data_IF_159327682652
#
_entry.id   IF_159327682652
#
_cell.length_a   1.000
_cell.length_b   1.000
_cell.length_c   1.000
_cell.angle_alpha   90.00
_cell.angle_beta   90.00
_cell.angle_gamma   90.00
#
_symmetry.space_group_name_H-M   'P 1'
#
loop_
_entity.id
_entity.type
_entity.pdbx_description
1 polymer ?
#
# COMPACT_ATOMS: atom_id res chain seq x y z
N UNK A 1 -39.40 18.07 20.79
CA UNK A 1 -38.71 17.45 19.47
C UNK A 1 -37.89 18.52 18.65
N UNK A 2 -36.67 18.72 19.17
CA UNK A 2 -35.76 19.51 18.10
C UNK A 2 -34.93 18.75 17.59
N UNK A 3 -35.10 18.29 16.14
CA UNK A 3 -33.70 17.94 15.15
C UNK A 3 -32.63 18.97 15.43
N UNK A 4 -31.80 18.56 16.45
CA UNK A 4 -29.83 19.05 16.07
C UNK A 4 -29.49 18.44 15.47
N UNK A 5 -29.71 19.11 14.26
CA UNK A 5 -28.61 18.65 13.12
C UNK A 5 -27.23 19.60 13.73
N UNK A 6 -26.70 18.46 13.89
CA UNK A 6 -25.04 18.94 14.38
C UNK A 6 -24.65 19.41 12.67
N UNK A 7 -24.19 20.16 12.49
CA UNK A 7 -23.30 20.59 11.54
C UNK A 7 -21.67 20.60 11.93
N UNK A 8 -21.45 19.46 11.32
CA UNK A 8 -20.32 18.66 11.32
C UNK A 8 -19.54 19.92 11.14
N UNK A 9 -18.93 20.78 11.36
CA UNK A 9 -17.97 22.05 11.34
C UNK A 9 -16.73 21.24 9.96
N UNK A 10 -16.28 21.72 9.15
CA UNK A 10 -15.37 21.39 8.43
C UNK A 10 -13.73 21.34 9.27
N UNK A 11 -13.33 19.95 9.18
CA UNK A 11 -12.53 19.98 10.51
C UNK A 11 -10.82 20.71 9.65
N UNK A 12 -10.41 21.28 10.80
CA UNK A 12 -9.33 22.49 10.38
C UNK A 12 -8.31 21.67 9.59
N UNK A 13 -8.10 22.39 8.72
CA UNK A 13 -6.17 22.27 7.98
C UNK A 13 -5.50 21.80 9.43
N UNK A 14 -5.11 21.02 9.50
CA UNK A 14 -4.17 20.35 9.72
C UNK A 14 -2.45 21.10 9.47
N UNK A 15 -1.61 21.41 9.73
CA UNK A 15 -0.32 22.00 9.89
C UNK A 15 0.31 20.79 8.66
N UNK A 16 1.51 21.22 8.24
CA UNK A 16 2.46 20.27 7.43
C UNK A 16 3.19 19.37 8.63
N UNK A 17 3.35 20.33 9.62
CA UNK A 17 3.85 19.55 10.91
C UNK A 17 3.21 18.46 11.96
N UNK A 18 1.87 18.65 11.68
CA UNK A 18 1.10 17.28 12.20
C UNK A 18 1.55 15.96 11.60
N UNK A 19 1.53 16.23 9.96
CA UNK A 19 1.63 14.50 9.21
C UNK A 19 3.04 14.62 9.63
N UNK A 20 3.91 15.27 9.72
CA UNK A 20 5.71 14.51 10.30
C UNK A 20 5.77 14.17 11.66
N UNK A 21 4.99 14.42 12.51
CA UNK A 21 4.71 13.87 13.62
C UNK A 21 4.31 12.18 13.69
N UNK A 22 3.31 12.13 12.71
CA UNK A 22 2.33 11.29 12.35
C UNK A 22 3.65 10.06 11.56
N UNK A 23 4.38 10.34 10.88
CA UNK A 23 5.52 9.91 10.28
C UNK A 23 6.81 9.42 11.52
N UNK A 24 6.91 9.84 12.20
CA UNK A 24 8.01 9.81 13.47
C UNK A 24 7.34 8.93 13.72
N UNK A 25 6.19 8.83 14.36
CA UNK A 25 5.47 8.17 15.15
C UNK A 25 5.59 6.58 14.88
N UNK A 26 4.72 6.26 13.25
CA UNK A 26 5.26 5.15 12.70
C UNK A 26 6.89 4.67 12.36
N UNK A 27 7.55 5.37 11.80
CA UNK A 27 9.01 5.27 12.19
C UNK A 27 9.21 4.27 13.48
N UNK A 28 8.72 5.15 14.59
CA UNK A 28 9.64 4.50 15.71
C UNK A 28 8.90 3.32 15.94
N UNK A 29 7.72 2.56 15.41
CA UNK A 29 7.38 1.21 15.21
C UNK A 29 8.10 0.45 14.49
N UNK A 30 8.33 1.06 13.42
CA UNK A 30 9.30 -0.03 12.03
C UNK A 30 10.52 -1.28 12.82
N UNK A 31 11.68 -0.79 13.86
CA UNK A 31 12.09 -2.25 14.54
C UNK A 31 11.40 -2.47 15.47
N UNK A 32 10.52 -2.74 15.77
CA UNK A 32 9.70 -3.83 16.65
C UNK A 32 9.31 -4.60 15.22
N UNK A 33 8.29 -4.04 14.18
CA UNK A 33 7.52 -4.61 13.12
C UNK A 33 8.86 -5.11 12.39
N UNK A 34 9.87 -5.01 12.73
CA UNK A 34 11.06 -6.20 11.88
C UNK A 34 11.56 -6.77 12.68
N UNK A 35 11.95 -6.77 14.11
CA UNK A 35 12.23 -7.60 14.67
C UNK A 35 11.02 -8.72 14.94
N UNK A 36 9.66 -8.42 14.38
CA UNK A 36 8.60 -9.51 14.99
C UNK A 36 8.55 -10.31 13.66
N UNK A 37 8.70 -9.73 12.40
CA UNK A 37 8.96 -10.48 11.23
C UNK A 37 10.23 -11.26 10.81
N UNK A 38 11.49 -11.06 11.86
CA UNK A 38 12.92 -11.51 11.80
C UNK A 38 12.19 -12.66 12.65
N UNK A 39 11.42 -12.69 14.03
CA UNK A 39 10.97 -14.05 14.67
C UNK A 39 10.40 -15.01 14.13
N UNK A 40 9.33 -14.58 13.34
CA UNK A 40 8.48 -15.44 12.48
C UNK A 40 9.06 -15.85 11.39
N UNK A 41 10.08 -15.73 10.81
CA UNK A 41 10.99 -16.49 9.69
C UNK A 41 11.98 -15.69 9.30
N UNK A 42 13.45 -16.24 10.01
CA UNK A 42 14.35 -14.85 9.35
C UNK A 42 14.92 -15.45 7.88
N UNK A 43 14.72 -16.43 7.39
CA UNK A 43 14.56 -16.79 5.62
C UNK A 43 14.38 -16.07 4.77
N UNK A 44 12.76 -16.18 5.16
CA UNK A 44 11.68 -15.60 4.14
C UNK A 44 12.26 -14.12 4.27
N UNK A 45 12.72 -13.36 5.80
CA UNK A 45 13.07 -11.70 5.37
C UNK A 45 13.92 -11.44 4.91
N UNK A 46 15.25 -12.38 5.13
CA UNK A 46 16.69 -12.23 4.51
C UNK A 46 16.49 -12.22 2.88
N UNK A 47 16.09 -13.26 2.42
CA UNK A 47 15.55 -13.78 0.84
C UNK A 47 14.76 -12.79 0.26
N UNK A 48 13.67 -11.96 0.86
CA UNK A 48 12.73 -10.80 1.22
C UNK A 48 13.67 -9.67 0.70
N UNK A 49 14.62 -9.14 1.66
CA UNK A 49 15.82 -8.24 1.38
C UNK A 49 16.71 -8.25 0.35
N UNK A 50 16.88 -9.26 0.19
CA UNK A 50 17.98 -9.52 -1.07
C UNK A 50 17.52 -9.21 -2.39
N UNK A 51 15.92 -9.99 -2.80
CA UNK A 51 15.03 -9.75 -3.73
C UNK A 51 14.76 -8.23 -4.02
N UNK A 52 14.35 -7.94 -2.88
CA UNK A 52 13.99 -6.42 -3.06
C UNK A 52 15.02 -5.44 -3.35
N UNK A 53 16.86 -5.82 -2.54
CA UNK A 53 17.77 -4.89 -3.66
C UNK A 53 18.00 -5.47 -5.45
N UNK A 54 17.61 -6.63 -5.54
CA UNK A 54 17.59 -7.05 -6.61
C UNK A 54 16.66 -6.23 -7.76
N UNK A 55 15.71 -6.94 -7.60
CA UNK A 55 14.31 -5.40 -7.80
C UNK A 55 14.38 -3.98 -8.44
N UNK A 56 15.43 -3.64 -6.67
CA UNK A 56 15.63 -2.02 -7.19
C UNK A 56 16.66 -1.73 -7.83
N UNK A 57 17.74 -2.45 -8.58
CA UNK A 57 18.44 -2.45 -9.11
C UNK A 57 18.20 -2.76 -11.09
N UNK A 58 17.24 -4.00 -11.23
CA UNK A 58 16.93 -4.33 -12.21
C UNK A 58 16.71 -3.09 -13.06
N UNK A 59 15.83 -2.06 -12.90
CA UNK A 59 14.69 -1.19 -13.58
C UNK A 59 16.12 -0.09 -13.98
N UNK A 60 17.32 0.20 -13.36
CA UNK A 60 18.48 1.00 -13.53
C UNK A 60 19.10 -0.12 -15.24
N UNK A 61 19.41 -1.53 -14.87
CA UNK A 61 19.83 -1.87 -15.55
C UNK A 61 19.07 -2.13 -17.15
N UNK A 62 17.87 -2.25 -17.07
CA UNK A 62 17.05 -2.11 -17.86
C UNK A 62 16.91 -0.80 -18.87
N UNK A 63 17.36 0.45 -17.84
CA UNK A 63 17.39 1.48 -18.75
C UNK A 63 19.23 1.74 -19.31
N UNK A 64 20.24 1.26 -18.44
CA UNK A 64 21.56 1.26 -19.04
C UNK A 64 21.21 0.48 -20.41
N UNK A 65 20.87 -0.99 -20.61
CA UNK A 65 20.56 -1.40 -21.77
C UNK A 65 19.86 -0.72 -23.13
N UNK A 66 18.74 0.17 -22.10
CA UNK A 66 18.42 0.91 -23.68
C UNK A 66 19.00 2.23 -24.30
N UNK A 67 19.93 2.64 -23.09
CA UNK A 67 21.15 3.42 -24.00
C UNK A 67 22.10 2.75 -24.64
N UNK A 68 22.47 1.45 -23.90
CA UNK A 68 23.64 0.92 -25.44
C UNK A 68 22.77 0.11 -26.84
N UNK A 69 21.33 -0.22 -27.00
CA UNK A 69 20.51 -0.62 -27.69
C UNK A 69 20.36 0.83 -28.80
N UNK A 70 20.52 2.24 -27.79
CA UNK A 70 20.44 3.10 -28.95
C UNK A 70 21.54 3.89 -29.48
N UNK A 71 22.59 3.67 -28.54
CA UNK A 71 24.03 3.62 -28.91
C UNK A 71 24.27 2.69 -30.29
N UNK A 72 24.26 1.80 -30.22
CA UNK A 72 24.57 0.35 -31.42
C UNK A 72 23.52 0.65 -32.72
N UNK A 73 22.62 1.20 -32.56
CA UNK A 73 21.63 1.85 -33.62
C UNK A 73 22.34 2.77 -34.19
N UNK A 74 22.22 3.93 -33.59
CA UNK A 74 23.01 4.94 -34.36
C UNK A 74 24.67 4.93 -34.44
N UNK A 75 24.93 4.15 -34.19
CA UNK A 75 26.48 3.36 -34.59
C UNK A 75 26.27 2.52 -36.11
N UNK A 76 25.14 1.74 -35.83
CA UNK A 76 25.20 0.85 -37.15
C UNK A 76 24.61 2.21 -38.28
N UNK A 77 23.69 3.06 -38.20
CA UNK A 77 23.14 4.09 -39.12
C UNK A 77 24.15 4.99 -39.81
N UNK A 78 24.91 5.58 -38.58
CA UNK A 78 26.57 6.15 -39.11
C UNK A 78 27.28 5.48 -39.79
N UNK A 79 27.88 4.02 -40.16
CA UNK A 79 28.65 3.31 -40.38
C UNK A 79 27.41 2.78 -42.31
N UNK A 80 26.90 3.17 -42.16
CA UNK A 80 26.59 2.68 -43.17
C UNK A 80 26.19 1.27 -43.46
N UNK A 81 25.81 0.16 -42.55
CA UNK A 81 26.09 -0.91 -42.13
C UNK A 81 24.36 -1.84 -43.43
N UNK A 82 24.35 -2.86 -43.66
CA UNK A 82 23.23 -2.95 -44.29
C UNK A 82 22.47 -3.32 -42.87
N UNK A 83 21.06 -3.69 -43.45
CA UNK A 83 20.08 -3.73 -42.22
C UNK A 83 20.25 -5.48 -41.22
N UNK A 84 20.90 -6.18 -42.10
CA UNK A 84 21.04 -7.18 -41.66
C UNK A 84 22.52 -7.43 -40.42
N UNK A 85 23.16 -6.42 -40.81
CA UNK A 85 24.38 -6.24 -40.15
C UNK A 85 23.97 -5.68 -38.61
N UNK A 86 23.44 -4.55 -39.15
CA UNK A 86 22.80 -3.84 -37.75
C UNK A 86 22.22 -4.91 -36.87
N UNK A 87 21.10 -6.13 -37.25
CA UNK A 87 20.22 -6.28 -36.57
C UNK A 87 21.24 -7.41 -36.15
N UNK A 88 22.57 -8.15 -36.93
CA UNK A 88 23.33 -8.76 -35.86
C UNK A 88 23.79 -8.55 -34.52
N UNK A 89 24.65 -6.94 -34.91
CA UNK A 89 25.36 -6.46 -34.17
C UNK A 89 24.27 -6.36 -32.73
N UNK A 90 23.05 -6.09 -32.95
CA UNK A 90 22.12 -5.84 -31.20
C UNK A 90 20.96 -7.40 -31.03
N UNK A 91 21.57 -8.43 -31.76
CA UNK A 91 21.18 -9.71 -31.37
C UNK A 91 21.74 -10.09 -29.95
N UNK A 92 22.88 -9.74 -29.38
CA UNK A 92 23.61 -9.82 -28.45
C UNK A 92 22.76 -8.87 -27.18
N UNK A 93 22.52 -7.55 -27.44
CA UNK A 93 21.92 -6.72 -26.68
C UNK A 93 20.58 -7.07 -25.99
N UNK A 94 19.44 -7.47 -27.25
CA UNK A 94 18.39 -8.00 -26.71
C UNK A 94 18.45 -9.55 -26.53
N UNK A 95 19.37 -10.23 -26.92
CA UNK A 95 19.44 -11.31 -25.42
C UNK A 95 19.53 -11.30 -24.37
N UNK A 96 20.10 -10.05 -23.85
CA UNK A 96 20.61 -9.76 -22.53
C UNK A 96 19.38 -9.44 -22.26
N UNK A 97 19.02 -8.35 -22.67
CA UNK A 97 17.60 -7.86 -22.51
C UNK A 97 16.13 -9.04 -22.14
N UNK A 98 16.63 -9.78 -22.80
CA UNK A 98 15.32 -10.94 -22.81
C UNK A 98 16.06 -11.71 -21.14
N UNK A 99 16.78 -11.66 -21.20
CA UNK A 99 17.25 -12.44 -19.74
C UNK A 99 16.98 -11.13 -18.92
N UNK A 100 17.03 -10.42 -18.85
CA UNK A 100 17.17 -9.35 -17.79
C UNK A 100 15.73 -9.15 -17.47
N UNK A 101 14.87 -9.60 -18.38
CA UNK A 101 12.84 -9.47 -18.46
C UNK A 101 12.95 -10.65 -17.42
N UNK A 102 13.45 -11.63 -17.86
CA UNK A 102 12.86 -13.36 -17.50
C UNK A 102 14.00 -13.40 -15.74
N UNK A 103 14.77 -12.41 -15.81
CA UNK A 103 15.41 -12.14 -14.16
C UNK A 103 14.62 -11.36 -13.75
N UNK A 104 14.08 -10.37 -13.87
CA UNK A 104 12.65 -10.16 -13.23
C UNK A 104 11.55 -10.56 -13.03
N UNK A 105 11.30 -11.27 -14.07
CA UNK A 105 10.13 -12.32 -13.83
C UNK A 105 10.30 -13.25 -12.63
N UNK A 106 11.25 -13.59 -12.20
CA UNK A 106 12.04 -14.81 -11.74
C UNK A 106 11.82 -14.30 -10.53
N UNK A 107 12.69 -13.23 -9.85
CA UNK A 107 12.77 -11.98 -8.88
C UNK A 107 11.35 -12.15 -8.02
N UNK A 108 9.98 -11.67 -9.41
CA UNK A 108 9.16 -11.26 -9.10
C UNK A 108 8.26 -12.30 -8.08
N UNK A 109 8.30 -13.68 -8.76
CA UNK A 109 7.79 -14.52 -8.35
C UNK A 109 8.53 -15.45 -6.91
N UNK A 110 9.81 -15.12 -7.37
CA UNK A 110 10.20 -15.55 -5.40
C UNK A 110 10.12 -14.57 -4.17
N UNK A 111 9.75 -13.26 -5.32
CA UNK A 111 9.27 -12.32 -3.75
C UNK A 111 7.92 -12.66 -3.09
N UNK A 112 7.11 -13.27 -4.31
CA UNK A 112 5.37 -13.37 -3.85
C UNK A 112 5.48 -14.71 -3.05
N UNK A 113 6.38 -15.36 -3.48
CA UNK A 113 6.91 -17.26 -2.59
C UNK A 113 7.14 -16.48 -1.29
N UNK A 114 8.07 -15.65 -1.25
CA UNK A 114 8.28 -15.72 0.56
C UNK A 114 7.44 -14.85 0.96
N UNK A 115 6.94 -14.32 0.59
CA UNK A 115 6.12 -12.92 1.17
C UNK A 115 5.11 -13.99 1.65
N UNK A 116 4.37 -14.71 1.08
CA UNK A 116 3.50 -15.93 1.45
C UNK A 116 3.26 -16.62 2.39
N UNK A 117 4.83 -17.52 1.96
CA UNK A 117 5.71 -18.38 3.30
C UNK A 117 5.33 -17.25 4.63
N UNK A 118 6.31 -16.05 4.51
CA UNK A 118 6.31 -15.37 5.49
C UNK A 118 4.65 -14.66 6.56
N UNK A 119 3.72 -14.24 4.90
CA UNK A 119 2.58 -14.08 5.69
C UNK A 119 1.91 -15.46 6.44
N UNK A 120 2.08 -16.35 5.92
CA UNK A 120 1.41 -17.73 6.53
C UNK A 120 2.19 -18.17 7.99
N UNK A 121 3.50 -17.78 8.20
CA UNK A 121 4.24 -18.03 9.25
C UNK A 121 4.13 -17.02 10.69
N UNK A 122 4.05 -15.69 10.00
CA UNK A 122 4.13 -14.54 11.00
C UNK A 122 2.20 -14.44 11.76
N UNK A 123 1.51 -15.35 10.48
CA UNK A 123 -0.31 -15.25 10.95
C UNK A 123 0.09 -16.19 11.89
N UNK A 124 0.75 -17.71 11.85
CA UNK A 124 0.94 -18.30 12.78
C UNK A 124 1.25 -18.13 14.03
N UNK A 125 2.42 -17.57 14.20
CA UNK A 125 3.19 -16.92 15.38
C UNK A 125 2.19 -16.14 16.08
N UNK A 126 1.42 -15.06 15.63
CA UNK A 126 0.44 -14.73 16.49
C UNK A 126 -0.10 -15.14 16.79
N UNK A 127 -1.17 -15.94 16.21
CA UNK A 127 -2.52 -16.56 16.96
C UNK A 127 -1.32 -17.77 17.97
N UNK A 128 -0.80 -18.46 17.91
CA UNK A 128 0.13 -18.95 18.69
C UNK A 128 0.40 -18.37 20.45
N UNK A 129 1.01 -16.95 20.07
CA UNK A 129 0.92 -16.37 21.25
C UNK A 129 -0.28 -15.87 22.00
N UNK A 130 -1.72 -15.27 20.63
CA UNK A 130 -2.96 -15.02 21.47
C UNK A 130 -2.96 -16.29 22.25
N UNK A 131 -3.10 -17.64 21.31
CA UNK A 131 -3.43 -18.95 22.28
C UNK A 131 -3.46 -18.89 23.58
N UNK A 132 -1.26 -19.24 23.71
CA UNK A 132 -0.69 -19.29 25.15
C UNK A 132 -1.04 -18.22 25.74
N UNK A 133 -1.18 -17.23 25.34
CA UNK A 133 -1.80 -16.00 26.41
C UNK A 133 -3.21 -16.52 26.96
N UNK A 134 -4.38 -16.50 25.99
CA UNK A 134 -5.46 -17.19 26.74
C UNK A 134 -5.41 -18.43 27.41
N UNK A 135 -4.50 -18.98 26.99
CA UNK A 135 -4.65 -20.78 28.48
C UNK A 135 -3.55 -20.25 29.87
N UNK A 136 -3.06 -18.94 29.53
CA UNK A 136 -2.53 -18.62 30.98
C UNK A 136 -3.25 -17.72 31.72
N UNK A 137 -4.33 -17.26 31.04
CA UNK A 137 -5.49 -16.46 32.04
C UNK A 137 -6.60 -17.12 32.86
N UNK A 138 -7.21 -16.74 33.79
CA UNK A 138 -8.11 -17.40 34.31
C UNK A 138 -9.18 -16.62 34.18
N UNK A 139 -9.86 -17.71 34.43
CA UNK A 139 -11.61 -18.23 33.86
C UNK A 139 -12.69 -16.78 33.85
N UNK A 140 -11.64 -16.13 34.86
CA UNK A 140 -12.44 -14.98 35.39
C UNK A 140 -13.12 -13.44 34.15
N UNK A 141 -11.75 -13.90 33.52
CA UNK A 141 -11.35 -12.91 32.36
C UNK A 141 -12.04 -13.23 31.11
N UNK A 142 -12.15 -14.52 31.47
CA UNK A 142 -13.15 -14.98 29.80
C UNK A 142 -14.70 -14.69 29.83
N UNK A 143 -15.15 -14.10 31.26
CA UNK A 143 -16.62 -13.47 31.78
C UNK A 143 -16.51 -12.24 31.42
N UNK A 144 -15.68 -11.22 31.61
CA UNK A 144 -15.54 -10.09 30.77
C UNK A 144 -16.06 -10.12 29.80
N UNK A 145 -16.82 -9.26 29.50
CA UNK A 145 -17.22 -8.90 28.09
C UNK A 145 -16.02 -7.74 27.50
N UNK A 146 -15.68 -6.92 28.08
CA UNK A 146 -14.50 -6.26 27.82
C UNK A 146 -13.61 -6.48 27.53
N UNK A 147 -12.99 -7.66 28.24
CA UNK A 147 -11.87 -8.65 27.82
C UNK A 147 -12.16 -9.47 26.87
N UNK A 148 -13.32 -9.93 26.78
CA UNK A 148 -13.43 -11.11 25.67
C UNK A 148 -13.06 -10.51 24.02
N UNK A 149 -13.91 -9.35 24.26
CA UNK A 149 -14.00 -8.37 22.90
C UNK A 149 -12.39 -7.88 22.80
N UNK A 150 -11.66 -7.76 23.65
CA UNK A 150 -10.35 -6.89 23.12
C UNK A 150 -9.15 -8.40 22.97
N UNK A 151 -9.90 -9.58 23.38
CA UNK A 151 -9.05 -10.46 22.70
C UNK A 151 -9.56 -11.15 21.40
N UNK A 152 -10.82 -11.30 21.01
CA UNK A 152 -11.14 -11.47 19.61
C UNK A 152 -10.93 -10.57 18.45
N UNK A 153 -10.61 -9.27 19.31
CA UNK A 153 -10.22 -7.88 18.33
C UNK A 153 -8.78 -7.93 18.07
N UNK A 154 -7.87 -8.57 19.31
CA UNK A 154 -6.75 -8.86 18.90
C UNK A 154 -6.19 -10.15 17.61
N UNK A 155 -7.70 -11.12 18.08
CA UNK A 155 -7.31 -12.08 16.76
C UNK A 155 -7.49 -11.53 15.42
N UNK A 156 -8.54 -11.05 15.87
CA UNK A 156 -8.95 -10.09 13.90
C UNK A 156 -7.85 -9.72 13.28
N UNK A 157 -7.52 -8.39 14.19
CA UNK A 157 -6.97 -7.27 13.68
C UNK A 157 -5.24 -7.56 13.69
N UNK A 158 -5.27 -8.51 14.03
CA UNK A 158 -3.45 -9.02 14.21
C UNK A 158 -3.21 -10.45 12.61
N UNK A 159 -4.32 -11.03 12.28
CA UNK A 159 -3.98 -11.69 11.00
C UNK A 159 -3.90 -10.74 9.46
N UNK A 160 -4.48 -9.68 9.46
CA UNK A 160 -4.37 -9.19 8.56
C UNK A 160 -3.62 -7.57 8.74
N UNK A 161 -4.02 -6.96 9.56
CA UNK A 161 -3.28 -5.47 9.59
C UNK A 161 -1.85 -5.41 9.73
N UNK A 162 -1.33 -5.79 10.41
CA UNK A 162 0.18 -6.26 11.05
C UNK A 162 1.13 -7.14 9.60
N UNK A 163 0.37 -7.95 9.02
CA UNK A 163 1.21 -8.24 7.77
C UNK A 163 1.14 -7.47 6.40
N UNK A 164 0.02 -6.42 6.45
CA UNK A 164 0.29 -5.25 5.65
C UNK A 164 1.40 -4.31 5.50
N UNK A 165 1.50 -3.81 7.36
CA UNK A 165 1.79 -3.11 7.49
C UNK A 165 3.86 -3.36 7.13
N UNK A 166 3.99 -4.16 7.08
CA UNK A 166 5.53 -4.78 7.05
C UNK A 166 5.62 -5.04 5.63
N UNK A 167 4.39 -5.55 4.65
CA UNK A 167 4.91 -5.78 2.98
C UNK A 167 4.76 -4.35 2.80
N UNK A 168 4.06 -3.87 2.78
CA UNK A 168 4.46 -2.37 2.67
C UNK A 168 5.69 -1.50 3.14
N UNK A 169 6.40 -1.91 4.15
CA UNK A 169 7.45 -1.37 4.24
C UNK A 169 8.52 -1.84 3.52
N UNK A 170 8.43 -3.16 3.03
CA UNK A 170 9.44 -3.84 2.13
C UNK A 170 8.96 -2.72 1.13
N UNK A 171 7.92 -2.65 0.17
CA UNK A 171 7.73 -2.02 -0.97
C UNK A 171 8.28 -0.17 -0.85
N UNK A 172 8.26 0.31 0.45
CA UNK A 172 8.36 1.52 0.71
C UNK A 172 9.88 1.28 0.43
N UNK A 173 10.67 0.34 0.78
CA UNK A 173 12.41 0.39 0.42
C UNK A 173 12.60 0.10 -0.64
N UNK A 174 11.73 -0.59 -0.98
CA UNK A 174 12.75 -1.16 -2.71
C UNK A 174 12.20 0.35 -3.27
N UNK A 175 11.04 0.89 -3.19
CA UNK A 175 10.64 2.24 -3.87
C UNK A 175 11.86 3.21 -3.65
N UNK A 176 12.06 3.12 -2.39
CA UNK A 176 13.46 4.47 -2.40
C UNK A 176 14.85 4.09 -2.59
N UNK A 177 15.07 2.60 -2.92
CA UNK A 177 16.10 2.28 -3.07
C UNK A 177 16.14 2.57 -5.04
N UNK A 178 15.18 2.04 -5.52
CA UNK A 178 15.04 1.88 -7.01
C UNK A 178 14.78 3.86 -7.19
N UNK A 179 14.27 4.86 -6.24
CA UNK A 179 14.63 6.02 -6.31
C UNK A 179 15.92 6.41 -6.57
N UNK A 180 16.52 6.02 -5.63
CA UNK A 180 17.88 6.55 -5.41
C UNK A 180 19.20 5.96 -6.69
N UNK A 181 18.86 4.92 -6.85
CA UNK A 181 19.21 4.75 -7.53
C UNK A 181 19.31 4.95 -9.36
N UNK A 182 17.92 5.68 -9.89
CA UNK A 182 17.04 6.28 -10.65
C UNK A 182 18.36 7.72 -10.56
N UNK A 183 18.24 8.64 -9.25
CA UNK A 183 18.86 9.87 -8.98
C UNK A 183 20.22 9.45 -9.29
N UNK A 184 20.59 8.61 -8.53
CA UNK A 184 22.53 8.57 -9.01
C UNK A 184 22.59 8.43 -10.84
N UNK A 185 22.06 7.60 -11.45
CA UNK A 185 22.20 7.19 -12.36
C UNK A 185 22.01 8.91 -13.41
N UNK A 186 20.83 8.87 -13.26
CA UNK A 186 20.60 10.65 -13.49
C UNK A 186 21.53 11.85 -13.45
N UNK A 187 21.64 11.61 -12.44
CA UNK A 187 23.27 13.13 -11.93
C UNK A 187 24.39 12.20 -12.51
N UNK A 188 24.92 11.10 -13.08
CA UNK A 188 25.68 10.93 -13.56
C UNK A 188 25.93 11.10 -14.96
N UNK A 189 24.59 11.37 -15.53
CA UNK A 189 24.71 11.12 -17.12
C UNK A 189 24.31 12.94 -17.63
N UNK A 190 23.72 13.51 -16.80
CA UNK A 190 23.06 14.65 -16.83
C UNK A 190 22.71 15.36 -15.62
N UNK A 191 23.08 16.06 -14.68
CA UNK A 191 22.38 16.87 -13.53
C UNK A 191 21.26 18.16 -14.03
N UNK A 192 21.39 18.86 -15.06
CA UNK A 192 20.51 19.38 -15.73
C UNK A 192 18.88 18.60 -16.02
N UNK A 193 19.21 17.22 -16.15
CA UNK A 193 17.90 16.45 -17.05
C UNK A 193 17.55 16.32 -15.39
N UNK A 194 18.39 15.85 -14.56
CA UNK A 194 18.03 14.96 -13.21
C UNK A 194 17.30 16.25 -12.48
N UNK A 195 17.63 17.53 -12.55
CA UNK A 195 16.92 18.90 -11.69
C UNK A 195 15.73 18.81 -12.26
N UNK A 196 15.04 18.84 -14.21
CA UNK A 196 13.86 19.06 -14.65
C UNK A 196 12.99 18.13 -14.44
N UNK A 197 13.32 16.52 -14.10
CA UNK A 197 12.79 15.50 -14.04
C UNK A 197 12.39 15.66 -12.69
N UNK A 198 13.45 15.79 -11.59
CA UNK A 198 12.69 15.77 -10.28
C UNK A 198 11.55 16.78 -10.10
N UNK A 199 12.22 18.20 -10.57
CA UNK A 199 11.18 19.19 -9.94
C UNK A 199 9.82 19.45 -10.86
N UNK A 200 9.55 18.47 -11.85
CA UNK A 200 8.54 18.00 -12.66
C UNK A 200 7.45 17.34 -11.91
N UNK A 201 8.59 16.23 -11.07
CA UNK A 201 8.13 15.23 -10.57
C UNK A 201 7.16 15.76 -8.90
N UNK A 202 8.17 16.70 -8.18
CA UNK A 202 7.84 17.37 -7.10
C UNK A 202 6.26 17.64 -7.09
N UNK A 203 5.88 18.53 -7.32
CA UNK A 203 4.57 18.80 -7.69
C UNK A 203 3.34 17.71 -7.52
N UNK A 204 3.83 16.63 -8.00
CA UNK A 204 2.56 15.62 -8.04
C UNK A 204 2.50 14.84 -7.00
N UNK A 205 4.08 14.74 -6.61
CA UNK A 205 4.22 13.93 -5.13
C UNK A 205 3.65 15.05 -4.19
N UNK A 206 3.82 16.03 -3.79
CA UNK A 206 3.31 16.88 -2.27
C UNK A 206 1.82 16.83 -2.77
N UNK A 207 1.23 17.18 -3.88
CA UNK A 207 -0.70 16.80 -4.56
C UNK A 207 -0.75 15.40 -3.81
N UNK A 208 0.12 14.55 -3.90
CA UNK A 208 -0.15 13.20 -4.16
C UNK A 208 0.16 12.66 -2.14
N UNK A 209 1.02 13.29 -1.62
CA UNK A 209 1.01 13.29 0.02
C UNK A 209 0.11 13.98 0.59
N UNK A 210 -0.48 15.36 -0.15
CA UNK A 210 -1.90 15.93 0.45
C UNK A 210 -2.87 14.81 0.34
N UNK A 211 -3.42 14.07 -0.68
CA UNK A 211 -4.49 13.78 -0.58
C UNK A 211 -4.55 12.37 0.33
N UNK A 212 -3.43 11.17 0.22
CA UNK A 212 -2.98 10.59 1.54
C UNK A 212 -3.76 11.24 2.89
N UNK A 213 -3.64 12.32 3.71
CA UNK A 213 -4.05 13.03 4.38
C UNK A 213 -5.49 13.16 4.94
N UNK A 214 -5.59 13.84 3.68
CA UNK A 214 -7.00 13.93 3.17
C UNK A 214 -7.61 13.14 3.47
N UNK A 215 -7.54 11.96 3.39
CA UNK A 215 -8.07 10.24 3.08
C UNK A 215 -8.24 9.75 4.42
N UNK A 216 -6.99 9.85 4.80
CA UNK A 216 -6.57 9.29 6.36
C UNK A 216 -8.16 10.10 7.15
N UNK A 217 -7.81 10.79 7.36
CA UNK A 217 -8.69 11.89 8.15
C UNK A 217 -10.13 11.76 7.81
N UNK A 218 -10.30 11.38 5.96
CA UNK A 218 -11.76 10.80 6.18
C UNK A 218 -12.49 9.75 6.81
N UNK A 219 -11.43 8.94 6.36
CA UNK A 219 -11.53 7.23 7.25
C UNK A 219 -11.63 7.14 8.68
N UNK A 220 -10.61 8.73 9.76
CA UNK A 220 -11.05 8.53 10.91
C UNK A 220 -12.00 9.12 11.69
N UNK A 221 -12.59 10.20 10.82
CA UNK A 221 -13.51 10.73 10.74
C UNK A 221 -15.03 9.79 10.99
N UNK A 222 -15.42 8.81 10.18
CA UNK A 222 -16.32 8.00 9.65
C UNK A 222 -16.16 6.83 10.50
N UNK A 223 -15.40 6.52 11.41
CA UNK A 223 -15.22 5.47 12.45
C UNK A 223 -16.53 5.19 13.37
N UNK A 224 -17.29 6.12 13.70
CA UNK A 224 -18.29 5.94 14.39
C UNK A 224 -19.22 5.21 13.34
N UNK A 225 -19.81 6.07 12.04
CA UNK A 225 -21.05 5.73 10.97
C UNK A 225 -20.29 4.47 10.07
N UNK A 226 -19.02 4.09 10.41
CA UNK A 226 -18.53 2.80 9.98
C UNK A 226 -19.11 1.64 10.90
N UNK A 227 -18.88 1.48 11.90
CA UNK A 227 -19.42 1.04 13.52
C UNK A 227 -21.35 0.41 13.24
N UNK A 228 -21.74 2.26 12.56
CA UNK A 228 -22.86 1.63 12.65
C UNK A 228 -23.78 0.57 11.58
N UNK A 229 -22.96 1.20 10.52
CA UNK A 229 -23.53 0.33 9.19
C UNK A 229 -22.96 -0.91 9.73
N UNK A 230 -21.67 -1.59 10.22
CA UNK A 230 -21.95 -3.19 10.78
C UNK A 230 -22.64 -3.75 11.78
N UNK A 231 -22.98 -2.73 13.00
CA UNK A 231 -24.03 -2.94 13.74
C UNK A 231 -25.54 -3.23 12.78
N UNK A 232 -26.19 -2.95 11.87
CA UNK A 232 -27.24 -2.95 10.53
C UNK A 232 -27.20 -4.20 10.24
N UNK A 233 -25.82 -4.22 9.82
CA UNK A 233 -25.44 -5.35 8.82
C UNK A 233 -25.57 -7.00 9.92
N UNK A 234 -25.26 -6.83 11.22
CA UNK A 234 -25.03 -7.68 12.14
C UNK A 234 -26.28 -8.48 12.43
N UNK A 235 -27.31 -6.89 12.69
CA UNK A 235 -28.53 -7.42 12.89
C UNK A 235 -29.25 -8.12 11.83
N UNK A 236 -29.43 -7.88 10.74
CA UNK A 236 -30.02 -8.15 10.02
C UNK A 236 -29.59 -9.74 9.47
N UNK A 237 -28.00 -10.02 9.46
CA UNK A 237 -27.86 -11.41 8.91
C UNK A 237 -27.45 -12.45 10.27
N UNK A 238 -27.52 -11.90 11.44
CA UNK A 238 -27.16 -12.91 12.36
C UNK A 238 -28.44 -13.68 13.34
N UNK A 239 -28.18 -14.91 13.10
CA UNK A 239 -29.93 -15.79 14.14
C UNK A 239 -29.73 -15.16 15.14
N UNK A 240 -29.65 -14.72 16.08
CA UNK A 240 -29.99 -14.43 17.26
C UNK A 240 -30.58 -13.19 17.17
N UNK A 241 -30.45 -12.39 16.29
CA UNK A 241 -31.07 -11.02 15.73
C UNK A 241 -32.42 -11.21 15.03
N UNK A 242 -31.89 -12.18 14.07
CA UNK A 242 -33.09 -11.97 12.72
C UNK A 242 -34.63 -12.46 13.27
N UNK A 243 -34.49 -13.23 13.96
CA UNK A 243 -35.61 -13.61 14.86
C UNK A 243 -36.42 -12.36 15.11
N UNK A 244 -36.50 -11.48 15.61
CA UNK A 244 -36.87 -10.65 16.46
C UNK A 244 -36.84 -9.42 15.15
N UNK A 245 -36.21 -9.27 14.17
CA UNK A 245 -36.14 -8.53 13.08
C UNK A 245 -36.94 -8.97 12.16
N UNK A 246 -37.32 -10.30 11.89
CA UNK A 246 -38.58 -10.89 11.45
C UNK A 246 -39.51 -10.55 12.06
N UNK A 247 -39.76 -10.98 13.11
CA UNK A 247 -41.55 -10.82 14.28
C UNK A 247 -41.93 -9.74 14.05
N UNK A 248 -41.02 -8.71 14.46
CA UNK A 248 -40.98 -7.11 14.07
C UNK A 248 -41.81 -6.34 12.97
N UNK A 249 -40.97 -7.31 11.99
CA UNK A 249 -41.00 -6.47 10.46
C UNK A 249 -39.83 -5.40 10.32
N UNK A 250 -38.80 -5.54 11.08
CA UNK A 250 -37.80 -4.51 10.73
C UNK A 250 -37.06 -4.71 9.60
N UNK A 251 -36.76 -5.55 8.86
CA UNK A 251 -35.67 -5.92 8.12
C UNK A 251 -36.17 -4.47 6.98
N UNK A 252 -37.05 -4.09 6.58
CA UNK A 252 -37.12 -3.05 5.27
C UNK A 252 -36.32 -1.89 5.83
N UNK A 253 -36.86 -1.13 6.98
CA UNK A 253 -36.54 0.03 7.78
C UNK A 253 -35.00 0.02 7.60
N UNK A 254 -34.56 -0.92 8.22
CA UNK A 254 -33.33 -1.41 8.60
C UNK A 254 -32.12 -1.37 7.68
N UNK A 255 -32.54 -2.05 6.48
CA UNK A 255 -31.73 -1.91 5.16
C UNK A 255 -31.86 -1.05 4.84
N UNK A 256 -33.11 0.13 4.85
CA UNK A 256 -33.16 1.59 3.87
C UNK A 256 -31.73 2.48 4.86
N UNK A 257 -31.79 2.00 6.07
CA UNK A 257 -30.82 2.87 6.87
C UNK A 257 -29.61 2.59 6.67
N UNK A 258 -29.19 1.29 6.48
CA UNK A 258 -27.99 0.25 5.74
C UNK A 258 -27.40 1.54 4.54
N UNK A 259 -28.33 1.46 3.38
CA UNK A 259 -28.22 2.02 2.25
C UNK A 259 -27.86 3.44 2.07
N UNK A 260 -28.58 4.25 3.17
CA UNK A 260 -28.59 5.86 2.85
C UNK A 260 -27.22 6.15 3.20
N UNK A 261 -26.55 5.67 4.76
CA UNK A 261 -25.16 5.48 4.99
C UNK A 261 -24.05 5.20 4.01
N UNK A 262 -24.16 4.10 3.56
CA UNK A 262 -23.62 3.50 2.21
C UNK A 262 -23.43 4.52 0.89
N UNK A 263 -24.91 5.27 0.84
CA UNK A 263 -24.69 5.97 -0.59
C UNK A 263 -24.06 7.64 -0.06
N UNK A 264 -24.07 7.69 1.20
CA UNK A 264 -23.61 9.13 1.90
C UNK A 264 -22.03 9.23 1.42
N UNK A 265 -21.30 7.95 2.12
CA UNK A 265 -19.67 7.82 2.24
C UNK A 265 -19.33 7.55 0.86
N UNK A 266 -20.02 6.90 -0.30
CA UNK A 266 -19.93 6.73 -1.33
C UNK A 266 -19.81 7.90 -2.12
N UNK A 267 -20.73 9.37 -2.00
CA UNK A 267 -20.90 10.32 -2.86
C UNK A 267 -19.83 10.83 -1.88
N UNK A 268 -19.41 11.24 -0.99
CA UNK A 268 -17.58 11.66 -0.28
C UNK A 268 -16.80 11.10 -0.64
N UNK A 269 -16.78 9.93 -0.97
CA UNK A 269 -15.14 9.31 -1.55
C UNK A 269 -15.47 9.57 -3.00
N UNK A 270 -16.64 9.59 -3.77
CA UNK A 270 -16.36 10.02 -5.36
C UNK A 270 -16.02 11.68 -5.88
N UNK A 271 -16.64 11.89 -4.68
CA UNK A 271 -15.83 13.61 -4.64
C UNK A 271 -14.72 13.88 -4.51
N UNK A 272 -14.00 13.50 -3.37
CA UNK A 272 -12.57 13.50 -3.27
C UNK A 272 -11.70 12.65 -4.14
N UNK A 273 -12.32 11.41 -4.95
CA UNK A 273 -11.47 11.00 -6.00
C UNK A 273 -11.64 11.26 -7.20
N UNK A 274 -12.87 11.95 -7.64
CA UNK A 274 -12.61 13.10 -8.70
C UNK A 274 -11.86 13.89 -8.86
N UNK A 275 -11.57 14.90 -7.96
CA UNK A 275 -10.89 15.91 -7.25
C UNK A 275 -9.48 15.28 -7.54
N UNK A 276 -8.82 14.77 -6.85
CA UNK A 276 -8.05 14.21 -7.17
C UNK A 276 -7.54 13.45 -8.34
N UNK A 277 -8.37 12.73 -9.25
CA UNK A 277 -8.14 12.23 -10.46
C UNK A 277 -8.14 13.83 -11.29
N UNK A 278 -9.05 14.54 -11.48
CA UNK A 278 -8.53 15.60 -12.15
C UNK A 278 -7.11 16.64 -12.23
N UNK A 279 -6.87 16.68 -10.98
CA UNK A 279 -5.37 17.35 -10.42
C UNK A 279 -4.75 16.39 -11.09
N UNK A 280 -4.46 15.06 -10.65
CA UNK A 280 -3.24 14.13 -11.48
C UNK A 280 -3.64 14.16 -12.76
N UNK A 281 -4.37 14.06 -13.73
CA UNK A 281 -4.60 14.12 -15.22
C UNK A 281 -3.76 15.33 -15.00
N UNK A 282 -4.13 16.89 -14.89
CA UNK A 282 -3.93 17.85 -15.12
C UNK A 282 -2.22 17.80 -14.67
N UNK A 283 -1.76 17.57 -13.74
CA UNK A 283 -0.43 17.56 -13.73
C UNK A 283 0.28 16.69 -14.66
N UNK A 284 -0.80 15.01 -15.19
CA UNK A 284 0.22 14.22 -15.90
C UNK A 284 -0.02 14.99 -17.01
N UNK A 285 -0.67 15.45 -17.64
CA UNK A 285 -0.81 16.08 -18.81
C UNK A 285 0.58 17.27 -19.40
N UNK A 286 0.60 18.31 -17.51
CA UNK A 286 1.93 18.86 -17.34
C UNK A 286 3.28 18.40 -17.82
N UNK A 287 3.31 17.16 -16.59
CA UNK A 287 4.75 16.70 -16.76
C UNK A 287 5.21 15.84 -18.14
N UNK A 288 3.73 15.29 -19.09
CA UNK A 288 4.04 14.49 -20.83
C UNK A 288 4.21 15.54 -21.59
N UNK A 289 3.89 17.22 -21.59
CA UNK A 289 4.09 18.21 -22.32
C UNK A 289 5.26 19.21 -22.31
#
# INVERSE_FOLDING_TARGET
MSTGTATHAPAGQRSWADNINDIQTAMRNIPRALRLVWAAHRWSTLGMGGLTILAALLPVAQAWLGKLLVDTIVQALQAGRSPSEGVQALAPLLLVGFGLVTVGAAITQGYSLLEHMLNARLAHTINEQIIAKALALDLYYFEDAEFYNKLQNARREADYRALNIVNHLFVIMQGTITLLSFAALLLAISPLVALILFGATLPAFLAQAKYGGLYFRLLNARAPEFRQMHYLEYLLTVDSTVKEVKLFGLGLPLLRRYQDLFWRFYHEDAALARQRSLISVLWGTLSTA
#
